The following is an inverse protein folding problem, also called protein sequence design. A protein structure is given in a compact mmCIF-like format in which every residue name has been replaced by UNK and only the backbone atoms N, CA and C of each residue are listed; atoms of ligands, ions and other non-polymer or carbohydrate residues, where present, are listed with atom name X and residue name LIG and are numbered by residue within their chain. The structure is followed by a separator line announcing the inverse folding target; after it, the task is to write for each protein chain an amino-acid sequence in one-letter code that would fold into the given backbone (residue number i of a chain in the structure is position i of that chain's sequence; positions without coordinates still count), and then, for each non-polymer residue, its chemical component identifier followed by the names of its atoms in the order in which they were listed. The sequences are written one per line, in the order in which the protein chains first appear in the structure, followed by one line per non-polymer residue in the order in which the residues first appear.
data_IF_946814267397
#
_entry.id   IF_946814267397
#
_cell.length_a   1.000
_cell.length_b   1.000
_cell.length_c   1.000
_cell.angle_alpha   90.00
_cell.angle_beta   90.00
_cell.angle_gamma   90.00
#
_symmetry.space_group_name_H-M   'P 1'
#
loop_
_entity.id
_entity.type
_entity.pdbx_description
1 polymer ?
#
# COMPACT_ATOMS: atom_id res chain seq x y z
N UNK A 1 -40.29 19.30 -59.54
CA UNK A 1 -39.36 20.37 -58.69
C UNK A 1 -40.40 20.09 -57.43
N UNK A 2 -39.82 19.60 -56.34
CA UNK A 2 -38.37 19.45 -55.79
C UNK A 2 -39.03 17.83 -54.81
N UNK A 3 -37.91 16.96 -54.71
CA UNK A 3 -38.06 15.85 -53.64
C UNK A 3 -36.69 16.44 -53.01
N UNK A 4 -37.87 16.58 -51.62
CA UNK A 4 -36.77 16.60 -50.12
C UNK A 4 -36.40 15.92 -49.41
N UNK A 5 -34.63 15.50 -49.88
CA UNK A 5 -34.15 14.34 -49.32
C UNK A 5 -33.88 14.34 -47.82
N UNK A 6 -34.20 13.60 -47.09
CA UNK A 6 -34.46 13.39 -45.56
C UNK A 6 -32.80 13.09 -45.55
N UNK A 7 -32.02 13.78 -44.77
CA UNK A 7 -30.37 13.22 -44.42
C UNK A 7 -30.76 12.55 -43.09
N UNK A 8 -30.20 11.20 -43.27
CA UNK A 8 -29.77 10.06 -41.81
C UNK A 8 -28.64 10.88 -41.28
N UNK A 9 -28.69 11.60 -40.07
CA UNK A 9 -27.55 11.61 -39.43
C UNK A 9 -27.43 10.21 -38.61
N UNK A 10 -26.05 9.72 -38.93
CA UNK A 10 -25.61 8.32 -38.15
C UNK A 10 -25.47 8.83 -36.95
N UNK A 11 -26.22 8.50 -35.77
CA UNK A 11 -25.36 8.79 -34.37
C UNK A 11 -24.13 8.07 -34.37
N UNK A 12 -23.02 8.06 -33.79
CA UNK A 12 -21.89 7.64 -33.50
C UNK A 12 -21.98 6.71 -32.33
N UNK A 13 -22.57 5.82 -31.77
CA UNK A 13 -22.28 4.65 -30.81
C UNK A 13 -21.56 5.61 -29.98
N UNK A 14 -21.67 5.79 -29.15
CA UNK A 14 -20.77 5.95 -27.68
C UNK A 14 -20.30 4.86 -27.21
N UNK A 15 -19.30 3.97 -27.38
CA UNK A 15 -19.08 2.96 -26.58
C UNK A 15 -18.64 2.94 -25.27
N UNK A 16 -19.62 2.23 -25.03
CA UNK A 16 -19.92 2.30 -23.14
C UNK A 16 -18.63 1.57 -22.71
N UNK A 17 -17.84 2.65 -21.93
CA UNK A 17 -16.65 2.42 -21.31
C UNK A 17 -17.15 1.62 -20.42
N UNK A 18 -16.16 0.34 -19.96
CA UNK A 18 -16.31 -0.78 -19.14
C UNK A 18 -15.85 -0.03 -17.69
N UNK A 19 -16.95 -0.66 -16.72
CA UNK A 19 -16.39 -0.04 -15.37
C UNK A 19 -15.06 -0.62 -15.31
N UNK A 20 -14.66 -1.43 -15.80
CA UNK A 20 -13.43 -2.69 -14.94
C UNK A 20 -12.52 -1.88 -15.89
N UNK A 21 -12.20 -1.28 -17.36
CA UNK A 21 -10.89 -0.62 -18.00
C UNK A 21 -9.82 -0.01 -17.06
N UNK A 22 -8.97 -0.66 -17.19
CA UNK A 22 -7.77 -0.35 -16.93
C UNK A 22 -6.93 0.40 -17.75
N UNK A 23 -6.10 1.94 -16.85
CA UNK A 23 -5.98 2.69 -18.18
C UNK A 23 -4.04 2.39 -18.66
N UNK A 24 -4.04 2.86 -19.52
CA UNK A 24 -2.41 2.60 -20.24
C UNK A 24 -1.77 3.71 -19.72
N UNK A 25 -0.67 3.60 -18.92
CA UNK A 25 0.01 4.12 -17.76
C UNK A 25 1.47 3.06 -17.85
N UNK A 26 2.40 3.88 -17.79
CA UNK A 26 3.55 3.80 -17.29
C UNK A 26 3.68 3.27 -15.88
N UNK A 27 4.23 1.81 -15.23
CA UNK A 27 4.46 0.92 -13.91
C UNK A 27 5.32 1.95 -13.23
N UNK A 28 6.51 3.07 -14.43
CA UNK A 28 7.18 3.58 -13.34
C UNK A 28 6.54 5.22 -12.63
N UNK A 29 5.74 5.39 -13.81
CA UNK A 29 5.30 6.65 -12.74
C UNK A 29 4.33 6.56 -12.07
N UNK A 30 3.90 5.11 -11.62
CA UNK A 30 2.93 4.68 -10.69
C UNK A 30 3.60 4.61 -9.17
N UNK A 31 4.56 4.62 -9.47
CA UNK A 31 5.53 4.81 -7.86
C UNK A 31 5.99 6.00 -7.75
N UNK A 32 5.94 6.98 -8.63
CA UNK A 32 5.96 8.34 -8.22
C UNK A 32 4.96 9.32 -7.70
N UNK A 33 3.88 8.43 -8.35
CA UNK A 33 2.66 8.75 -7.57
C UNK A 33 2.24 8.54 -5.98
N UNK A 34 2.47 7.04 -6.13
CA UNK A 34 1.77 6.69 -4.99
C UNK A 34 3.59 7.04 -3.54
N UNK A 35 4.39 7.74 -4.25
CA UNK A 35 5.26 8.04 -3.06
C UNK A 35 4.50 10.19 -3.14
N UNK A 36 3.88 10.65 -3.62
CA UNK A 36 3.01 11.95 -3.47
C UNK A 36 1.82 11.48 -2.35
N UNK A 37 1.03 10.22 -2.96
CA UNK A 37 -0.10 10.24 -1.68
C UNK A 37 0.76 9.49 -0.16
N UNK A 38 2.00 8.83 0.00
CA UNK A 38 2.53 8.71 1.03
C UNK A 38 2.86 9.91 1.72
N UNK A 39 3.38 10.76 0.64
CA UNK A 39 3.92 12.11 1.46
C UNK A 39 3.05 13.14 1.57
N UNK A 40 1.70 13.18 0.79
CA UNK A 40 0.85 14.64 1.33
C UNK A 40 -0.21 14.14 2.04
N UNK A 41 -0.79 14.90 2.50
CA UNK A 41 -2.38 15.03 3.62
C UNK A 41 -2.84 14.54 2.34
N UNK A 42 -3.96 13.42 2.44
CA UNK A 42 -4.94 13.32 1.09
C UNK A 42 -5.11 13.78 -0.19
N UNK A 43 -3.91 14.00 -0.92
CA UNK A 43 -3.87 14.56 -1.92
C UNK A 43 -4.89 14.64 -3.14
N UNK A 44 -5.62 15.66 -3.82
CA UNK A 44 -5.89 15.34 -4.80
C UNK A 44 -5.01 14.99 -6.00
N UNK A 45 -5.53 14.38 -7.25
CA UNK A 45 -5.02 13.92 -8.45
C UNK A 45 -4.11 15.45 -8.92
N UNK A 46 -4.37 16.71 -8.52
CA UNK A 46 -3.68 17.62 -9.35
C UNK A 46 -2.31 17.87 -8.40
N UNK A 47 -2.56 17.48 -7.23
CA UNK A 47 -1.61 17.82 -5.67
C UNK A 47 -0.48 16.38 -6.47
N UNK A 48 -0.88 15.20 -6.80
CA UNK A 48 -0.33 14.39 -7.28
C UNK A 48 0.87 14.32 -8.66
N UNK A 49 -0.03 15.40 -9.62
CA UNK A 49 0.05 15.11 -10.48
C UNK A 49 1.19 16.28 -10.68
N UNK A 50 1.27 17.39 -9.71
CA UNK A 50 2.20 18.39 -9.70
C UNK A 50 3.63 18.04 -9.13
N UNK A 51 3.29 16.52 -7.53
CA UNK A 51 4.42 16.33 -7.01
C UNK A 51 5.34 15.37 -7.75
N UNK A 52 4.37 14.55 -8.76
CA UNK A 52 4.94 13.45 -9.45
C UNK A 52 5.51 14.09 -10.69
N UNK A 53 5.62 15.84 -11.18
CA UNK A 53 6.06 16.13 -12.49
C UNK A 53 5.52 15.54 -13.60
N UNK A 54 4.36 15.03 -14.22
CA UNK A 54 3.35 14.81 -14.50
C UNK A 54 2.12 15.53 -14.98
N UNK A 55 1.54 15.14 -16.20
CA UNK A 55 0.82 16.23 -16.76
C UNK A 55 -1.07 15.46 -15.78
N UNK A 56 -1.65 16.22 -15.73
CA UNK A 56 -2.66 15.78 -15.04
C UNK A 56 -3.85 14.73 -15.74
N UNK A 57 -4.03 14.54 -16.62
CA UNK A 57 -4.01 13.29 -17.26
C UNK A 57 -3.65 11.83 -16.90
N UNK A 58 -2.55 11.79 -17.35
CA UNK A 58 -1.94 11.02 -16.75
C UNK A 58 -1.49 10.27 -15.11
N UNK A 59 -1.71 11.47 -14.40
CA UNK A 59 -2.53 11.42 -12.96
C UNK A 59 -3.82 10.32 -12.76
N UNK A 60 -4.59 11.30 -13.55
CA UNK A 60 -5.98 10.49 -13.46
C UNK A 60 -5.92 9.16 -13.92
N UNK A 61 -5.17 8.76 -14.89
CA UNK A 61 -4.82 7.09 -15.28
C UNK A 61 -4.64 6.24 -13.97
N UNK A 62 -3.07 7.04 -13.27
CA UNK A 62 -2.84 6.20 -12.49
C UNK A 62 -3.27 5.90 -11.08
N UNK A 63 -3.71 6.90 -10.97
CA UNK A 63 -4.42 6.67 -9.58
C UNK A 63 -5.54 5.69 -9.79
N UNK A 64 -6.87 6.33 -11.21
CA UNK A 64 -7.83 5.20 -11.45
C UNK A 64 -6.75 3.47 -10.87
N UNK A 65 -5.74 3.55 -12.02
CA UNK A 65 -5.66 1.74 -11.41
C UNK A 65 -5.08 1.55 -10.32
N UNK A 66 -3.93 2.14 -10.15
CA UNK A 66 -4.04 2.13 -8.05
C UNK A 66 -5.03 1.89 -7.14
N UNK A 67 -6.77 2.51 -7.80
CA UNK A 67 -7.49 2.38 -7.09
C UNK A 67 -7.81 0.83 -7.07
N UNK A 68 -7.99 0.42 -8.25
CA UNK A 68 -8.30 -0.95 -9.22
C UNK A 68 -7.65 -2.12 -8.89
N UNK A 69 -6.22 -1.61 -8.56
CA UNK A 69 -5.14 -2.80 -8.03
C UNK A 69 -5.20 -2.46 -6.23
N UNK A 70 -6.12 -2.05 -5.29
CA UNK A 70 -6.38 -2.12 -4.26
C UNK A 70 -4.88 -1.21 -3.34
N UNK A 71 -4.22 -0.13 -4.49
CA UNK A 71 -2.97 0.48 -3.49
C UNK A 71 -3.58 1.99 -2.97
N UNK A 72 -4.99 2.36 -3.56
CA UNK A 72 -5.52 3.46 -3.17
C UNK A 72 -6.83 3.27 -2.80
N UNK A 73 -7.26 3.70 -1.88
CA UNK A 73 -8.45 4.15 -1.20
C UNK A 73 -8.81 5.83 -1.55
N UNK A 74 -10.07 6.15 -2.43
CA UNK A 74 -10.94 7.56 -2.80
C UNK A 74 -11.44 8.16 -1.63
N UNK A 75 -11.08 9.41 -0.83
CA UNK A 75 -12.00 10.04 -0.02
C UNK A 75 -13.03 10.70 -0.88
N UNK A 76 -13.83 11.36 0.57
CA UNK A 76 -14.50 12.42 0.00
C UNK A 76 -13.77 13.53 -0.46
N UNK A 77 -12.60 14.11 -0.40
CA UNK A 77 -11.19 15.31 -0.90
C UNK A 77 -9.93 13.87 -0.52
N UNK A 78 -9.68 14.15 -2.19
CA UNK A 78 -8.34 13.24 -2.42
C UNK A 78 -8.38 11.47 -2.01
N UNK A 79 -6.73 11.02 -1.82
CA UNK A 79 -6.88 9.30 -1.89
C UNK A 79 -5.62 9.57 -0.41
N UNK A 80 -5.78 8.39 -0.33
CA UNK A 80 -4.99 7.62 0.95
C UNK A 80 -4.72 6.19 0.11
N UNK A 81 -3.23 5.87 0.41
CA UNK A 81 -3.27 4.09 0.73
C UNK A 81 -3.93 3.13 1.26
N UNK A 82 -4.08 2.15 0.75
CA UNK A 82 -4.55 1.13 1.51
C UNK A 82 -3.76 0.13 1.98
N UNK A 83 -2.54 0.07 1.95
CA UNK A 83 -0.90 -0.93 2.03
C UNK A 83 -0.21 -0.23 2.30
N UNK A 84 0.28 -0.84 3.35
CA UNK A 84 1.74 0.08 3.93
C UNK A 84 2.90 -0.20 2.99
N UNK A 85 3.55 1.47 2.84
CA UNK A 85 3.93 1.40 1.53
C UNK A 85 5.84 1.44 2.19
N UNK A 86 6.87 1.37 1.43
CA UNK A 86 8.37 2.23 1.85
C UNK A 86 8.27 3.30 0.98
N UNK A 87 8.11 4.31 2.17
CA UNK A 87 8.41 5.68 1.71
C UNK A 87 9.96 5.81 1.72
N UNK A 88 10.44 6.60 0.64
CA UNK A 88 11.48 6.74 0.17
C UNK A 88 12.78 5.38 0.34
N UNK A 89 11.76 3.94 0.31
CA UNK A 89 12.38 2.70 0.10
C UNK A 89 12.70 2.73 -1.74
N UNK A 90 14.06 1.14 -1.44
CA UNK A 90 14.48 1.33 -2.67
C UNK A 90 13.26 0.53 -3.73
N UNK A 91 13.34 0.80 -4.93
CA UNK A 91 12.18 0.27 -6.37
C UNK A 91 11.63 -1.06 -5.55
N UNK A 92 12.47 -2.18 -5.50
CA UNK A 92 12.25 -3.50 -5.38
C UNK A 92 11.32 -3.42 -4.25
N UNK A 93 11.55 -2.71 -3.37
CA UNK A 93 10.70 -2.94 -2.17
C UNK A 93 8.92 -2.21 -2.27
N UNK A 94 9.12 -0.94 -3.32
CA UNK A 94 8.10 -0.77 -3.99
C UNK A 94 7.20 -1.43 -4.72
N UNK A 95 7.66 -2.56 -5.58
CA UNK A 95 7.43 -3.52 -6.87
C UNK A 95 6.92 -4.53 -5.53
N UNK A 96 7.33 -4.74 -4.42
CA UNK A 96 6.66 -5.80 -3.83
C UNK A 96 5.43 -5.56 -3.26
N UNK A 97 5.77 -4.44 -3.04
CA UNK A 97 4.21 -4.34 -2.83
C UNK A 97 3.02 -4.00 -3.74
N UNK A 98 3.13 -3.21 -4.78
CA UNK A 98 2.35 -3.41 -5.59
C UNK A 98 1.79 -4.79 -6.09
N UNK A 99 3.13 -5.44 -6.21
CA UNK A 99 2.47 -7.16 -6.33
C UNK A 99 1.77 -7.83 -5.55
N UNK A 100 1.90 -7.48 -4.47
CA UNK A 100 0.93 -7.79 -3.28
C UNK A 100 -0.36 -7.78 -3.52
N UNK A 101 -0.24 -6.02 -4.35
CA UNK A 101 -1.55 -5.88 -4.36
C UNK A 101 -2.39 -6.73 -5.52
N UNK A 102 -1.60 -6.54 -6.83
CA UNK A 102 -2.14 -7.29 -7.69
C UNK A 102 -2.57 -9.12 -7.06
N UNK A 103 -1.43 -9.69 -6.43
CA UNK A 103 -1.94 -10.79 -6.25
C UNK A 103 -3.28 -11.23 -5.27
N UNK A 104 -3.13 -9.79 -4.48
CA UNK A 104 -4.69 -10.31 -3.75
C UNK A 104 -6.01 -9.62 -4.90
N UNK A 105 -6.00 -9.24 -6.12
CA UNK A 105 -7.03 -9.69 -7.21
C UNK A 105 -7.54 -10.59 -7.30
N UNK A 106 -8.73 -10.75 -7.03
CA UNK A 106 -9.90 -11.65 -7.63
C UNK A 106 -9.45 -11.83 -9.09
N UNK A 107 -9.62 -11.14 -10.16
CA UNK A 107 -9.23 -11.10 -11.55
C UNK A 107 -8.03 -12.09 -11.73
N UNK A 108 -6.58 -11.41 -10.96
CA UNK A 108 -4.89 -12.39 -11.08
C UNK A 108 -5.06 -13.64 -10.37
N UNK A 109 -6.03 -14.03 -9.62
CA UNK A 109 -5.97 -15.59 -9.11
C UNK A 109 -6.70 -15.84 -9.82
N UNK A 110 -7.60 -15.89 -10.62
CA UNK A 110 -8.45 -16.63 -12.01
C UNK A 110 -7.65 -16.54 -12.72
N UNK A 111 -6.93 -15.66 -13.41
CA UNK A 111 -5.80 -15.88 -14.39
C UNK A 111 -5.40 -16.71 -14.16
N UNK A 112 -4.31 -16.75 -13.18
CA UNK A 112 -3.62 -17.71 -12.78
C UNK A 112 -3.75 -18.88 -12.59
N UNK A 113 -5.55 -19.33 -12.36
CA UNK A 113 -5.71 -20.74 -11.68
C UNK A 113 -5.60 -21.00 -13.49
N UNK A 114 -6.55 -20.26 -14.22
CA UNK A 114 -6.54 -20.66 -15.77
C UNK A 114 -5.32 -21.34 -16.56
N UNK A 115 -4.25 -20.49 -16.24
CA UNK A 115 -2.89 -20.84 -16.82
C UNK A 115 -2.36 -21.68 -16.42
N UNK A 116 -2.42 -22.01 -14.96
CA UNK A 116 -2.06 -23.62 -14.31
C UNK A 116 -2.65 -24.61 -14.87
N UNK A 117 -3.99 -24.69 -15.31
CA UNK A 117 -4.67 -25.64 -16.14
C UNK A 117 -4.46 -25.50 -17.67
N UNK A 118 -3.36 -25.40 -17.95
CA UNK A 118 -2.66 -25.10 -19.20
C UNK A 118 -2.99 -23.76 -20.24
N UNK A 119 -4.58 -23.09 -19.86
CA UNK A 119 -4.83 -22.29 -20.66
C UNK A 119 -3.30 -21.40 -21.39
N UNK A 120 -3.77 -20.20 -22.67
CA UNK A 120 -2.68 -19.08 -22.95
C UNK A 120 -3.33 -18.08 -22.35
N UNK A 121 -2.43 -17.13 -21.96
CA UNK A 121 -2.59 -15.86 -21.34
C UNK A 121 -3.81 -15.30 -21.93
N UNK A 122 -4.36 -15.27 -23.40
CA UNK A 122 -5.52 -14.27 -23.60
C UNK A 122 -7.02 -15.22 -23.01
N UNK A 123 -6.84 -16.62 -23.07
CA UNK A 123 -8.11 -17.79 -23.47
C UNK A 123 -8.38 -17.52 -21.66
N UNK A 124 -6.89 -17.70 -21.01
CA UNK A 124 -6.98 -17.60 -19.50
C UNK A 124 -7.67 -15.71 -18.82
N UNK A 125 -7.36 -14.68 -19.76
CA UNK A 125 -8.07 -13.93 -19.24
C UNK A 125 -9.13 -13.58 -19.54
N UNK A 126 -9.79 -14.32 -20.70
CA UNK A 126 -10.99 -13.96 -21.33
C UNK A 126 -11.97 -15.02 -20.23
N UNK A 127 -11.84 -16.01 -19.11
CA UNK A 127 -12.46 -16.89 -19.02
C UNK A 127 -11.80 -16.14 -17.58
N UNK A 128 -11.07 -15.62 -16.81
CA UNK A 128 -10.74 -14.65 -15.71
C UNK A 128 -11.90 -13.73 -15.53
N UNK A 129 -11.95 -13.11 -17.03
CA UNK A 129 -12.90 -11.81 -16.83
C UNK A 129 -14.19 -12.24 -16.50
N UNK A 130 -14.57 -13.35 -17.40
CA UNK A 130 -16.13 -14.15 -17.14
C UNK A 130 -16.28 -14.62 -16.03
N UNK A 131 -15.72 -14.97 -14.80
CA UNK A 131 -15.81 -15.46 -13.53
C UNK A 131 -15.81 -14.54 -12.96
N UNK A 132 -15.34 -12.93 -12.76
CA UNK A 132 -15.71 -11.78 -12.60
C UNK A 132 -16.54 -11.06 -12.83
N UNK A 133 -17.64 -11.16 -13.79
CA UNK A 133 -18.41 -10.78 -14.53
C UNK A 133 -18.46 -9.51 -14.79
N UNK A 134 -17.15 -9.10 -15.74
CA UNK A 134 -16.17 -8.14 -16.21
C UNK A 134 -16.82 -8.71 -18.12
N UNK A 135 -18.23 -7.91 -17.68
CA UNK A 135 -18.78 -7.93 -19.70
C UNK A 135 -19.58 -6.69 -20.31
N UNK A 136 -19.36 -6.14 -21.40
CA UNK A 136 -18.36 -7.15 -22.48
C UNK A 136 -16.80 -7.10 -22.48
N UNK A 137 -16.46 -8.54 -22.47
CA UNK A 137 -14.93 -8.75 -22.53
C UNK A 137 -14.04 -7.62 -23.42
N UNK A 138 -13.50 -6.80 -23.18
CA UNK A 138 -12.46 -6.15 -23.89
C UNK A 138 -10.90 -6.23 -23.75
N UNK A 139 -9.84 -6.98 -24.35
CA UNK A 139 -8.71 -7.48 -23.80
C UNK A 139 -7.55 -6.09 -23.90
N UNK A 140 -8.27 -5.01 -24.95
CA UNK A 140 -7.45 -3.86 -25.17
C UNK A 140 -7.82 -3.20 -23.90
N UNK A 141 -9.03 -3.23 -23.09
CA UNK A 141 -8.76 -2.98 -21.77
C UNK A 141 -8.62 -3.08 -20.36
N UNK A 142 -7.91 -4.84 -20.43
CA UNK A 142 -7.60 -5.22 -19.04
C UNK A 142 -5.72 -5.86 -19.54
N UNK A 143 -5.12 -5.20 -20.84
CA UNK A 143 -3.92 -5.48 -21.35
C UNK A 143 -2.80 -5.04 -20.24
N UNK A 144 -3.18 -3.54 -20.16
CA UNK A 144 -2.17 -3.05 -18.87
C UNK A 144 -1.88 -3.36 -18.00
N UNK A 145 -2.80 -4.09 -17.45
CA UNK A 145 -2.88 -4.49 -16.23
C UNK A 145 -2.23 -6.04 -15.74
N UNK A 146 -2.27 -6.52 -17.20
CA UNK A 146 -1.49 -7.91 -17.55
C UNK A 146 0.00 -7.69 -17.57
N UNK A 147 0.59 -6.58 -18.38
CA UNK A 147 1.31 -6.36 -18.77
C UNK A 147 2.52 -5.77 -17.36
N UNK A 148 1.48 -4.81 -16.44
CA UNK A 148 1.97 -4.66 -15.01
C UNK A 148 1.91 -6.06 -14.24
N UNK A 149 1.42 -7.00 -14.63
CA UNK A 149 1.14 -8.13 -13.34
C UNK A 149 2.23 -9.12 -13.91
N UNK A 150 2.27 -9.12 -15.23
CA UNK A 150 3.71 -9.65 -15.64
C UNK A 150 5.22 -8.94 -15.47
N UNK A 151 4.99 -8.02 -15.53
CA UNK A 151 6.56 -7.67 -15.40
C UNK A 151 6.73 -7.45 -13.88
N UNK A 152 5.92 -7.37 -12.98
CA UNK A 152 6.17 -7.51 -11.44
C UNK A 152 6.06 -8.98 -10.52
N UNK A 153 6.08 -9.95 -11.97
CA UNK A 153 5.93 -11.07 -11.31
C UNK A 153 4.93 -12.11 -11.22
N UNK A 154 3.40 -10.99 -10.91
CA UNK A 154 2.40 -11.48 -10.30
C UNK A 154 1.96 -12.68 -10.96
N UNK A 155 2.38 -13.13 -12.58
CA UNK A 155 1.30 -13.85 -12.92
C UNK A 155 2.26 -15.66 -12.93
N UNK A 156 3.45 -15.61 -12.00
CA UNK A 156 4.23 -16.73 -11.95
C UNK A 156 3.13 -17.77 -11.31
N UNK A 157 2.64 -18.74 -11.67
CA UNK A 157 1.91 -19.86 -11.42
C UNK A 157 1.88 -20.30 -10.02
N UNK A 158 2.85 -20.64 -9.25
CA UNK A 158 2.72 -20.79 -7.80
C UNK A 158 2.80 -20.04 -6.82
N UNK A 159 3.18 -18.51 -7.26
CA UNK A 159 3.24 -17.57 -5.91
C UNK A 159 2.15 -17.25 -5.43
N UNK A 160 1.60 -16.88 -4.55
CA UNK A 160 0.57 -16.82 -3.62
C UNK A 160 1.28 -15.16 -2.64
N UNK A 161 0.39 -14.81 -2.53
CA UNK A 161 0.46 -13.39 -1.45
C UNK A 161 1.30 -13.87 -0.07
N UNK A 162 1.01 -15.11 0.47
CA UNK A 162 1.63 -15.78 1.68
C UNK A 162 2.75 -15.51 1.42
N UNK A 163 3.79 -16.49 0.09
CA UNK A 163 5.08 -16.27 -0.23
C UNK A 163 5.54 -15.16 0.05
N UNK A 164 4.70 -13.80 -0.04
CA UNK A 164 5.94 -12.66 0.20
C UNK A 164 6.14 -12.44 0.65
N UNK A 165 5.63 -12.82 2.37
CA UNK A 165 5.61 -12.74 3.51
C UNK A 165 6.63 -13.42 3.98
N UNK A 166 7.10 -14.80 3.56
CA UNK A 166 8.46 -15.93 3.42
C UNK A 166 9.53 -15.11 3.11
N UNK A 167 9.03 -14.51 1.82
CA UNK A 167 10.18 -13.86 1.13
C UNK A 167 10.51 -12.71 1.70
N UNK A 168 9.70 -11.79 2.08
CA UNK A 168 10.27 -10.72 3.19
C UNK A 168 11.26 -11.27 4.37
N UNK A 169 10.01 -12.31 5.27
CA UNK A 169 11.20 -12.66 6.12
C UNK A 169 12.67 -13.23 6.21
N UNK A 170 12.73 -13.53 4.84
CA UNK A 170 13.74 -14.56 4.45
C UNK A 170 15.13 -13.31 4.05
N UNK A 171 14.18 -11.76 3.52
CA UNK A 171 15.48 -10.92 3.32
C UNK A 171 15.69 -10.02 4.55
N UNK A 172 14.89 -10.15 5.57
CA UNK A 172 15.36 -9.16 7.04
C UNK A 172 16.88 -10.40 7.05
N UNK A 173 16.54 -11.86 7.39
CA UNK A 173 17.53 -12.72 8.00
C UNK A 173 19.16 -12.61 6.99
N UNK A 174 19.08 -12.31 6.13
CA UNK A 174 20.02 -11.73 4.47
C UNK A 174 20.36 -10.42 4.59
N UNK A 175 19.73 -9.47 5.21
CA UNK A 175 20.24 -8.13 5.71
C UNK A 175 20.48 -8.06 6.88
N UNK A 176 20.50 -9.09 8.35
CA UNK A 176 20.56 -8.69 8.79
C UNK A 176 22.79 -9.41 9.32
N UNK A 177 22.79 -10.42 7.92
CA UNK A 177 24.09 -11.17 7.86
C UNK A 177 24.95 -10.28 7.33
N UNK A 178 24.59 -9.26 5.94
CA UNK A 178 24.92 -8.42 5.48
C UNK A 178 25.59 -7.23 6.14
N UNK A 179 24.60 -7.13 6.89
CA UNK A 179 24.48 -5.65 7.55
C UNK A 179 23.88 -5.42 8.89
N UNK A 180 24.71 -6.35 9.99
CA UNK A 180 24.00 -5.94 11.68
C UNK A 180 23.46 -4.69 11.76
N UNK A 181 23.58 -3.38 11.20
CA UNK A 181 23.14 -2.21 12.06
C UNK A 181 21.98 -1.57 10.85
N UNK A 182 22.21 -2.32 9.48
CA UNK A 182 20.52 -1.96 8.88
C UNK A 182 19.42 -2.12 9.48
N UNK A 183 18.67 -1.19 9.90
CA UNK A 183 17.35 -1.50 10.43
C UNK A 183 16.23 -1.50 9.34
N UNK A 184 14.94 -1.83 9.76
CA UNK A 184 13.62 -1.44 8.73
C UNK A 184 12.62 -1.10 9.86
N UNK A 185 11.78 0.00 9.78
CA UNK A 185 11.09 0.57 11.29
C UNK A 185 9.39 0.12 9.79
N UNK A 186 8.80 -0.43 10.84
CA UNK A 186 6.94 -0.56 10.56
C UNK A 186 6.40 0.45 11.27
N UNK A 187 6.28 1.57 10.86
CA UNK A 187 5.29 2.92 11.57
C UNK A 187 3.63 3.08 11.20
N UNK A 188 3.02 2.71 11.99
CA UNK A 188 1.71 2.76 11.70
C UNK A 188 0.94 4.09 12.77
N UNK A 189 0.49 4.77 11.97
CA UNK A 189 -0.07 5.95 12.38
C UNK A 189 -1.72 6.48 11.99
N UNK A 190 -2.42 7.68 12.78
CA UNK A 190 -3.54 8.16 12.21
C UNK A 190 -3.03 9.16 10.77
N UNK A 191 -3.89 8.82 9.86
CA UNK A 191 -3.97 9.86 8.83
C UNK A 191 -3.81 11.28 9.43
N UNK A 192 -4.49 11.72 10.41
CA UNK A 192 -3.68 12.83 11.13
C UNK A 192 -2.50 13.33 11.45
N UNK A 193 -1.98 12.54 11.59
CA UNK A 193 -0.59 12.66 12.46
C UNK A 193 0.60 12.45 11.53
N UNK A 194 0.35 12.62 9.77
CA UNK A 194 0.98 11.96 8.60
C UNK A 194 1.87 13.55 8.82
N UNK A 195 1.82 15.04 9.02
CA UNK A 195 2.70 15.52 8.89
C UNK A 195 3.70 15.75 10.01
N UNK A 196 3.65 14.78 11.03
CA UNK A 196 4.70 14.48 12.79
C UNK A 196 5.58 13.06 11.66
N UNK A 197 4.73 12.39 11.30
CA UNK A 197 5.37 10.78 11.08
C UNK A 197 6.38 11.29 9.90
N UNK A 198 6.38 11.85 9.13
CA UNK A 198 6.80 12.28 7.63
C UNK A 198 8.15 13.39 8.23
N UNK A 199 8.21 13.94 9.19
CA UNK A 199 8.89 14.57 9.53
C UNK A 199 9.98 13.16 10.62
N UNK A 200 9.60 12.64 11.16
CA UNK A 200 9.98 11.39 11.79
C UNK A 200 10.63 10.32 11.05
N UNK A 201 10.21 10.09 10.06
CA UNK A 201 10.46 9.02 8.91
C UNK A 201 11.95 9.42 8.40
N UNK A 202 11.75 10.67 8.08
CA UNK A 202 12.93 11.26 6.97
C UNK A 202 14.15 11.36 8.20
N UNK A 203 13.98 12.21 9.50
CA UNK A 203 15.14 11.73 10.74
C UNK A 203 15.43 10.06 11.32
N UNK A 204 15.04 9.26 10.55
CA UNK A 204 14.39 7.89 11.04
C UNK A 204 15.91 7.26 9.85
N UNK A 205 15.61 7.79 8.62
CA UNK A 205 16.12 7.35 7.20
C UNK A 205 17.71 8.00 7.36
N UNK A 206 17.82 9.38 7.53
CA UNK A 206 19.04 9.86 8.15
C UNK A 206 20.05 9.33 9.01
N UNK A 207 19.80 8.22 9.94
CA UNK A 207 19.99 7.38 10.90
C UNK A 207 19.92 5.85 10.28
N UNK A 208 19.98 5.89 9.06
CA UNK A 208 20.00 4.35 8.09
C UNK A 208 18.77 3.57 8.75
N UNK A 209 17.54 3.74 9.23
CA UNK A 209 16.53 2.89 9.39
C UNK A 209 15.33 3.23 8.25
N UNK A 210 15.68 2.54 7.35
CA UNK A 210 14.33 2.44 6.50
C UNK A 210 13.16 2.12 7.29
N UNK A 211 12.03 3.04 6.37
CA UNK A 211 10.94 3.07 7.13
C UNK A 211 9.49 2.85 6.33
N UNK A 212 8.60 2.37 6.54
CA UNK A 212 7.72 1.60 6.12
C UNK A 212 6.15 2.44 6.69
N UNK A 213 5.61 2.97 5.83
CA UNK A 213 4.33 4.09 6.45
C UNK A 213 3.16 3.41 6.19
N UNK A 214 2.71 2.98 7.19
CA UNK A 214 0.73 2.37 7.37
C UNK A 214 0.13 3.53 7.95
N UNK A 215 -1.25 4.00 7.23
CA UNK A 215 -1.95 4.90 7.78
C UNK A 215 -3.05 3.77 8.04
N UNK A 216 -3.30 4.07 9.38
CA UNK A 216 -4.69 3.12 10.62
C UNK A 216 -5.74 3.25 9.44
N UNK A 217 -6.47 2.57 8.81
CA UNK A 217 -7.54 2.36 8.08
C UNK A 217 -7.91 1.29 7.96
N UNK A 218 -8.27 0.56 9.41
CA UNK A 218 -9.24 -0.76 9.26
C UNK A 218 -10.49 -0.24 9.46
N UNK A 219 -11.23 -1.17 8.74
CA UNK A 219 -12.94 -0.91 9.14
C UNK A 219 -13.05 -2.70 9.48
N UNK A 220 -14.19 -2.42 10.25
CA UNK A 220 -14.98 -3.19 11.26
C UNK A 220 -15.26 -4.88 10.32
N UNK A 221 -14.61 -6.06 10.25
CA UNK A 221 -14.55 -6.98 9.66
C UNK A 221 -13.12 -7.62 8.76
N UNK A 222 -12.07 -6.32 8.78
CA UNK A 222 -10.76 -6.40 8.48
C UNK A 222 -10.25 -7.36 9.48
N UNK A 223 -9.18 -8.01 8.56
CA UNK A 223 -7.70 -8.89 8.99
C UNK A 223 -6.57 -8.01 9.62
N UNK A 224 -6.65 -7.57 10.66
CA UNK A 224 -5.43 -6.60 11.39
C UNK A 224 -3.95 -7.57 10.97
N UNK A 225 -4.07 -8.63 11.16
CA UNK A 225 -2.80 -9.02 10.79
C UNK A 225 -2.41 -9.63 9.40
N UNK A 226 -3.54 -9.59 8.46
CA UNK A 226 -3.03 -9.76 7.20
C UNK A 226 -2.58 -8.08 6.62
N UNK A 227 -3.22 -7.19 6.98
CA UNK A 227 -3.27 -5.70 6.18
C UNK A 227 -1.75 -5.70 6.40
N UNK A 228 -1.04 -6.22 7.46
CA UNK A 228 0.08 -5.61 7.98
C UNK A 228 1.75 -6.20 7.57
N UNK A 229 1.03 -7.56 7.72
CA UNK A 229 1.93 -8.75 7.19
C UNK A 229 3.30 -8.44 6.77
N UNK A 230 3.03 -7.66 5.38
CA UNK A 230 4.31 -7.84 4.26
C UNK A 230 5.20 -6.53 5.19
N UNK A 231 4.42 -5.84 5.48
CA UNK A 231 5.24 -4.51 5.88
C UNK A 231 5.97 -4.80 7.50
N UNK A 232 5.35 -5.87 7.95
CA UNK A 232 5.98 -6.32 9.22
C UNK A 232 6.64 -7.44 8.88
N UNK A 233 6.93 -7.95 8.32
CA UNK A 233 7.59 -9.36 7.93
C UNK A 233 9.05 -9.05 7.52
N UNK A 234 9.35 -7.88 6.61
CA UNK A 234 10.34 -6.98 6.37
C UNK A 234 11.18 -6.54 7.51
N UNK A 235 10.46 -6.01 8.88
CA UNK A 235 10.98 -5.08 9.83
C UNK A 235 11.62 -5.46 11.40
N UNK A 236 12.22 -4.82 11.64
CA UNK A 236 12.62 -5.28 13.12
C UNK A 236 11.91 -4.10 14.43
N UNK A 237 11.23 -3.12 13.80
CA UNK A 237 10.53 -2.76 14.72
C UNK A 237 9.14 -1.84 14.05
N UNK A 238 8.10 -2.45 15.01
CA UNK A 238 6.63 -2.07 14.90
C UNK A 238 6.44 -0.85 15.76
N UNK A 239 7.01 0.83 15.19
CA UNK A 239 6.81 1.69 15.74
C UNK A 239 4.76 2.57 15.78
N UNK A 240 3.97 2.38 16.67
CA UNK A 240 3.34 2.86 16.82
C UNK A 240 3.01 4.29 16.86
N UNK A 241 2.29 5.25 16.12
CA UNK A 241 2.29 6.32 17.08
C UNK A 241 0.45 6.46 17.53
N UNK A 242 0.74 7.05 19.03
CA UNK A 242 -0.33 7.57 19.53
C UNK A 242 -1.18 8.73 19.48
N UNK A 243 -1.80 9.23 19.41
CA UNK A 243 -2.64 10.54 19.57
C UNK A 243 -4.18 10.28 19.83
N UNK A 244 -4.20 11.81 20.15
CA UNK A 244 -6.03 11.48 20.18
C UNK A 244 -6.44 11.13 19.13
N UNK A 245 -6.42 11.51 17.92
CA UNK A 245 -6.84 11.17 16.96
C UNK A 245 -6.67 9.55 16.12
N UNK A 246 -5.22 8.88 16.70
CA UNK A 246 -5.15 7.27 16.61
C UNK A 246 -6.39 6.79 17.70
N UNK A 247 -6.51 6.96 18.68
CA UNK A 247 -7.35 6.81 20.30
C UNK A 247 -8.76 6.18 19.28
N UNK A 248 -9.07 7.05 18.87
CA UNK A 248 -10.43 7.63 18.20
C UNK A 248 -10.65 6.44 17.17
N UNK A 249 -9.74 5.98 16.64
CA UNK A 249 -9.76 5.17 15.55
C UNK A 249 -9.84 3.27 16.19
N UNK A 250 -10.72 2.73 15.11
CA UNK A 250 -11.54 1.68 15.41
C UNK A 250 -10.45 0.67 15.98
N UNK A 251 -9.11 0.75 15.46
CA UNK A 251 -7.83 -0.45 15.91
C UNK A 251 -7.16 0.04 16.84
N UNK A 252 -7.51 1.06 18.10
CA UNK A 252 -7.29 1.00 19.68
C UNK A 252 -8.26 0.72 20.26
N UNK A 253 -9.40 1.26 19.74
CA UNK A 253 -10.75 0.41 20.60
C UNK A 253 -10.99 -1.06 21.08
N UNK A 254 -10.53 -1.82 19.84
CA UNK A 254 -10.44 -3.04 20.04
C UNK A 254 -8.95 -3.11 20.52
N UNK A 255 -8.69 -3.39 21.65
CA UNK A 255 -7.75 -3.83 22.23
C UNK A 255 -6.76 -4.61 21.18
N UNK A 256 -5.28 -3.81 21.24
CA UNK A 256 -4.44 -4.55 20.43
C UNK A 256 -4.20 -6.34 20.36
N UNK A 257 -4.81 -6.14 19.39
CA UNK A 257 -5.46 -7.47 19.41
C UNK A 257 -4.58 -8.70 19.84
N UNK A 258 -4.87 -9.78 20.33
CA UNK A 258 -3.70 -10.97 20.71
C UNK A 258 -2.82 -11.40 19.70
N UNK A 259 -3.95 -11.74 18.53
CA UNK A 259 -3.37 -11.47 17.09
C UNK A 259 -2.35 -11.03 16.76
N UNK A 260 -2.03 -10.03 16.84
CA UNK A 260 -0.95 -8.66 16.60
C UNK A 260 0.31 -8.72 17.16
N UNK A 261 -0.35 -9.00 18.60
CA UNK A 261 0.91 -9.24 19.50
C UNK A 261 1.72 -10.92 19.25
N UNK A 262 1.00 -11.43 18.95
CA UNK A 262 1.69 -13.04 18.65
C UNK A 262 2.23 -13.02 17.23
N UNK A 263 1.86 -12.06 16.24
CA UNK A 263 2.34 -12.17 15.24
C UNK A 263 3.62 -11.55 15.21
N UNK A 264 3.49 -10.04 16.06
CA UNK A 264 4.86 -9.58 16.50
C UNK A 264 5.79 -10.45 17.33
N UNK A 265 5.48 -11.21 17.96
CA UNK A 265 6.46 -11.81 19.10
C UNK A 265 7.17 -12.46 17.35
N UNK A 266 5.96 -13.83 17.06
CA UNK A 266 6.66 -14.95 15.72
C UNK A 266 7.48 -14.62 15.39
N UNK A 267 7.32 -13.20 14.67
CA UNK A 267 8.29 -12.68 13.85
C UNK A 267 9.69 -11.84 14.21
N UNK A 268 10.00 -12.32 15.84
CA UNK A 268 10.51 -11.26 16.61
C UNK A 268 10.52 -9.78 16.15
N UNK A 269 9.67 -8.79 15.96
CA UNK A 269 10.03 -7.75 15.83
C UNK A 269 9.33 -6.55 17.62
N UNK A 270 10.41 -5.84 17.64
CA UNK A 270 9.96 -4.89 18.44
C UNK A 270 9.12 -3.58 18.93
N UNK A 271 7.99 -3.91 19.12
CA UNK A 271 6.79 -3.18 19.65
C UNK A 271 7.17 -1.87 20.19
N UNK A 272 7.08 -0.57 19.65
CA UNK A 272 7.92 0.89 20.28
C UNK A 272 6.67 1.73 20.46
N UNK A 273 5.93 2.09 21.62
CA UNK A 273 4.84 2.42 21.49
C UNK A 273 5.51 4.20 21.14
N UNK A 274 4.77 5.40 20.04
CA UNK A 274 5.02 6.60 20.01
C UNK A 274 4.40 7.79 20.74
N UNK A 275 4.04 8.51 22.04
CA UNK A 275 3.55 9.28 22.50
C UNK A 275 3.39 10.48 21.44
N UNK A 276 2.45 11.10 20.59
CA UNK A 276 2.67 12.05 19.78
C UNK A 276 1.77 13.25 20.23
N UNK A 277 1.04 13.27 21.10
CA UNK A 277 0.10 14.39 21.92
C UNK A 277 -0.12 14.27 23.49
N UNK A 278 -1.06 14.94 23.99
CA UNK A 278 -1.30 14.46 25.52
C UNK A 278 -2.22 13.70 25.60
N UNK A 279 -2.43 12.38 24.65
CA UNK A 279 -3.19 11.15 24.40
C UNK A 279 -2.97 10.37 25.80
N UNK A 280 -4.13 9.14 26.01
CA UNK A 280 -3.72 8.59 27.09
C UNK A 280 -3.07 7.53 26.55
N UNK A 281 -2.02 6.77 26.56
CA UNK A 281 -1.55 5.34 26.31
C UNK A 281 -2.75 4.15 26.53
N UNK A 282 -2.98 3.39 25.39
CA UNK A 282 -4.06 2.18 25.54
C UNK A 282 -3.47 1.12 26.42
N UNK A 283 -4.29 0.53 27.09
CA UNK A 283 -4.18 -0.57 28.43
C UNK A 283 -3.61 -1.64 28.16
N UNK A 284 -3.43 -2.16 27.02
CA UNK A 284 -3.00 -3.14 26.35
C UNK A 284 -0.91 -3.01 25.69
N UNK A 285 -0.78 -1.96 26.09
CA UNK A 285 0.44 -1.46 25.88
C UNK A 285 1.20 0.10 27.00
N UNK A 286 0.30 -0.05 27.77
CA UNK A 286 0.48 1.28 29.04
C UNK A 286 1.84 0.33 30.08
N UNK A 287 2.00 -0.80 29.70
CA UNK A 287 3.30 -1.11 30.45
C UNK A 287 4.56 -1.05 29.88
N UNK A 288 4.60 -0.81 28.48
CA UNK A 288 5.76 -0.42 27.39
C UNK A 288 6.25 0.73 27.75
N UNK A 289 7.66 0.99 28.04
CA UNK A 289 8.33 2.10 27.99
C UNK A 289 7.92 3.05 26.57
N UNK A 290 7.22 4.28 26.36
CA UNK A 290 7.54 4.91 25.04
C UNK A 290 8.20 5.94 24.71
N UNK A 291 8.00 6.06 23.97
CA UNK A 291 9.37 7.60 23.64
C UNK A 291 8.06 9.02 23.51
N UNK A 292 8.03 9.92 24.19
CA UNK A 292 7.40 11.10 24.11
C UNK A 292 7.78 11.86 23.66
N UNK A 293 7.14 12.13 22.57
CA UNK A 293 7.05 13.17 21.90
C UNK A 293 5.91 14.60 22.00
N UNK A 294 5.14 14.25 22.73
CA UNK A 294 4.39 14.87 23.43
C UNK A 294 4.76 16.59 24.22
N UNK A 295 6.04 16.05 24.48
CA UNK A 295 6.86 17.29 25.28
C UNK A 295 7.84 18.10 24.49
N UNK A 296 8.67 17.20 23.71
CA UNK A 296 9.63 17.46 22.87
C UNK A 296 9.98 16.49 22.21
N UNK A 297 9.91 17.08 20.70
CA UNK A 297 10.13 16.27 19.64
C UNK A 297 11.55 15.88 19.43
N UNK A 298 13.00 16.69 19.95
CA UNK A 298 14.05 15.90 19.89
C UNK A 298 14.41 15.15 21.45
N UNK A 299 13.69 14.78 21.97
CA UNK A 299 14.33 14.37 23.04
C UNK A 299 13.37 12.52 23.04
N UNK A 300 12.10 12.62 22.25
CA UNK A 300 11.61 12.14 21.98
C UNK A 300 12.06 10.53 20.83
N UNK A 301 12.52 11.56 19.77
CA UNK A 301 13.88 10.83 18.75
C UNK A 301 15.00 10.45 19.54
N UNK A 302 15.61 11.03 20.31
CA UNK A 302 16.84 10.48 21.00
C UNK A 302 16.45 9.43 21.48
N UNK A 303 15.48 9.53 22.29
CA UNK A 303 15.10 8.10 23.47
C UNK A 303 15.12 6.68 22.28
N UNK A 304 14.19 6.99 21.27
CA UNK A 304 13.99 6.52 19.92
C UNK A 304 15.01 6.07 19.75
N UNK A 305 15.87 6.80 19.04
CA UNK A 305 16.96 6.30 18.20
C UNK A 305 18.27 5.77 19.25
N UNK A 306 18.05 5.53 20.91
CA UNK A 306 18.90 5.10 21.24
C UNK A 306 18.28 3.58 21.39
N UNK A 307 17.19 3.37 20.97
CA UNK A 307 16.39 2.25 21.35
C UNK A 307 16.72 1.40 19.89
N UNK A 308 16.28 2.05 19.12
CA UNK A 308 16.64 1.63 17.52
C UNK A 308 18.55 1.26 17.41
N UNK A 309 18.95 1.93 18.20
CA UNK A 309 20.73 1.28 18.36
C UNK A 309 21.03 0.31 18.97
N UNK A 310 20.44 0.07 20.18
CA UNK A 310 20.69 -0.55 21.21
C UNK A 310 20.79 -2.11 21.59
N UNK A 311 19.99 -2.73 20.47
CA UNK A 311 19.32 -3.91 20.23
C UNK A 311 20.59 -4.63 19.48
N UNK A 312 21.46 -4.98 20.52
CA UNK A 312 22.68 -5.67 19.67
C UNK A 312 22.80 -6.96 20.33
#
# INVERSE_FOLDING_TARGET
MNTTTIAQKSSAKKKSISAHRFEPARLDSLFVALDAVAWLDAPTTSQIAQFAGIDARTAGKLVKNACQIGMLEPLSKGYVLKLAYPYDGKLEQKETVVREALLKMPLISALKQFMKLGDDLNVALRKAATIQGIAPFVASDLNPLVEWANRLGALEKDLLAEDLVDQAEAKKQIRHKEDSNKRIAFLSHSSKDKPFVRQLAADLKSKDVDVWLDEQRIRVGDSIPEKIAQGLAESDYFLIGISNASNESEWVKKELNNALVNEVQRRHVHVLPLKLDDAAMPAAIADKKYADFSKSYKSGLADLLLTLKGHH
#
